data_IF_191503829139
#
_entry.id   IF_191503829139
#
_cell.length_a   1.000
_cell.length_b   1.000
_cell.length_c   1.000
_cell.angle_alpha   90.00
_cell.angle_beta   90.00
_cell.angle_gamma   90.00
#
_symmetry.space_group_name_H-M   'P 1'
#
loop_
_entity.id
_entity.type
_entity.pdbx_description
1 polymer ?
#
# COMPACT_ATOMS: atom_id res chain seq x y z
N UNK A 1 -48.35 18.47 19.38
CA UNK A 1 -47.44 17.57 18.67
C UNK A 1 -45.98 17.55 19.15
N UNK A 2 -45.85 17.01 20.09
CA UNK A 2 -44.54 17.06 21.04
C UNK A 2 -43.61 16.43 19.50
N UNK A 3 -42.86 16.97 19.11
CA UNK A 3 -41.53 16.63 18.05
C UNK A 3 -40.31 16.02 19.17
N UNK A 4 -40.38 14.65 19.43
CA UNK A 4 -39.06 14.46 20.04
C UNK A 4 -38.08 14.22 19.56
N UNK A 5 -37.10 15.43 19.61
CA UNK A 5 -35.86 15.85 18.98
C UNK A 5 -34.99 14.55 19.83
N UNK A 6 -34.78 13.47 19.14
CA UNK A 6 -34.30 12.20 19.79
C UNK A 6 -32.75 12.30 19.24
N UNK A 7 -32.21 13.19 20.29
CA UNK A 7 -30.48 13.88 19.55
C UNK A 7 -29.77 12.68 19.13
N UNK A 8 -29.12 12.95 17.59
CA UNK A 8 -28.58 11.77 17.38
C UNK A 8 -27.19 12.41 17.92
N UNK A 9 -27.33 11.51 18.97
CA UNK A 9 -25.79 10.89 19.53
C UNK A 9 -24.56 10.69 18.68
N UNK A 10 -24.18 11.68 18.33
CA UNK A 10 -22.98 11.12 17.21
C UNK A 10 -22.43 9.89 18.25
N UNK A 11 -22.38 9.07 18.01
CA UNK A 11 -21.42 7.52 18.67
C UNK A 11 -20.26 7.88 18.27
N UNK A 12 -19.67 8.99 19.35
CA UNK A 12 -18.33 8.86 19.07
C UNK A 12 -17.46 7.25 19.07
N UNK A 13 -17.26 6.65 18.22
CA UNK A 13 -16.48 5.21 18.37
C UNK A 13 -14.99 5.64 18.88
N UNK A 14 -14.66 5.62 19.52
CA UNK A 14 -13.38 5.74 20.14
C UNK A 14 -12.80 4.70 19.39
N UNK A 15 -11.59 4.75 18.67
CA UNK A 15 -10.71 3.35 18.49
C UNK A 15 -9.96 3.67 19.70
N UNK A 16 -10.35 2.36 20.38
CA UNK A 16 -9.61 1.64 22.02
C UNK A 16 -8.48 2.07 22.18
N UNK A 17 -7.76 1.21 21.26
CA UNK A 17 -5.70 1.29 21.46
C UNK A 17 -5.41 1.84 20.26
N UNK A 18 -5.50 2.49 18.95
CA UNK A 18 -4.66 2.82 18.05
C UNK A 18 -4.25 3.92 18.37
N UNK A 19 -2.57 4.10 18.25
CA UNK A 19 -1.37 5.00 18.28
C UNK A 19 -2.13 5.83 17.04
N UNK A 20 -2.68 7.24 17.27
CA UNK A 20 -2.92 8.12 16.39
C UNK A 20 -1.68 9.56 16.39
N UNK A 21 -0.97 9.52 17.26
CA UNK A 21 -0.09 10.94 17.56
C UNK A 21 1.58 10.09 17.03
N UNK A 22 1.27 9.28 16.44
CA UNK A 22 2.90 8.71 16.17
C UNK A 22 2.62 7.75 15.31
N UNK A 23 1.85 7.80 13.76
CA UNK A 23 1.79 6.75 12.99
C UNK A 23 2.86 6.47 12.12
N UNK A 24 3.22 4.74 12.02
CA UNK A 24 4.05 4.36 10.93
C UNK A 24 3.66 4.94 9.41
N UNK A 25 4.20 6.24 8.82
CA UNK A 25 4.00 6.47 7.41
C UNK A 25 4.76 5.66 6.09
N UNK A 26 4.22 5.24 5.26
CA UNK A 26 4.84 4.84 4.20
C UNK A 26 4.67 5.93 3.12
N UNK A 27 5.23 5.83 2.23
CA UNK A 27 5.10 6.61 0.79
C UNK A 27 5.46 6.37 -0.46
N UNK A 28 4.98 6.04 -1.12
CA UNK A 28 5.17 5.84 -2.66
C UNK A 28 5.31 6.82 -3.82
N UNK A 29 5.76 6.52 -4.66
CA UNK A 29 5.25 7.36 -5.94
C UNK A 29 4.14 8.31 -6.73
N UNK A 30 3.83 9.40 -6.52
CA UNK A 30 3.32 10.36 -7.23
C UNK A 30 2.16 10.00 -8.15
N UNK A 31 0.89 9.65 -7.74
CA UNK A 31 -0.30 9.37 -8.96
C UNK A 31 0.29 8.32 -9.33
N UNK A 32 0.99 6.74 -8.65
CA UNK A 32 1.28 5.58 -8.63
C UNK A 32 -0.68 4.95 -7.80
N UNK A 33 -0.96 5.36 -7.40
CA UNK A 33 -2.11 4.76 -6.43
C UNK A 33 -1.47 3.69 -5.08
N UNK A 34 -0.53 4.58 -4.24
CA UNK A 34 0.24 3.56 -3.26
C UNK A 34 -0.68 3.86 -2.56
N UNK A 35 -1.07 2.30 -1.74
CA UNK A 35 -1.85 2.28 -0.86
C UNK A 35 -3.19 1.54 -1.62
N UNK A 36 -3.58 1.28 -2.88
CA UNK A 36 -4.71 0.76 -3.00
C UNK A 36 -4.76 -0.91 -2.79
N UNK A 37 -3.50 -1.50 -2.43
CA UNK A 37 -4.31 -2.61 -1.74
C UNK A 37 -2.64 -3.01 -0.62
N UNK A 38 -3.41 -3.69 0.53
CA UNK A 38 -2.11 -3.66 1.52
C UNK A 38 -2.08 -5.42 1.99
N UNK A 39 -0.97 -5.71 2.50
CA UNK A 39 -0.75 -6.99 2.88
C UNK A 39 0.19 -6.71 3.94
N UNK A 40 0.25 -8.10 5.07
CA UNK A 40 1.60 -8.51 6.03
C UNK A 40 2.68 -9.42 5.32
N UNK A 41 3.73 -9.38 5.08
CA UNK A 41 4.71 -10.17 5.26
C UNK A 41 6.02 -10.25 6.46
N UNK A 42 5.72 -11.70 6.81
CA UNK A 42 6.88 -12.22 7.87
C UNK A 42 7.44 -13.22 7.65
N UNK A 43 8.72 -12.99 6.94
CA UNK A 43 9.33 -14.32 6.34
C UNK A 43 10.49 -14.45 7.69
N UNK A 44 10.09 -15.39 8.20
CA UNK A 44 10.63 -16.12 9.57
C UNK A 44 11.22 -15.18 10.36
N UNK A 45 12.92 -15.41 10.43
CA UNK A 45 13.49 -14.22 11.55
C UNK A 45 14.07 -13.30 10.53
N UNK A 46 13.64 -12.87 9.20
CA UNK A 46 13.95 -11.55 8.85
C UNK A 46 12.59 -10.38 9.43
N UNK A 47 12.00 -10.29 10.04
CA UNK A 47 11.20 -9.09 10.37
C UNK A 47 9.85 -9.35 9.95
N UNK A 48 9.37 -8.02 10.21
CA UNK A 48 8.17 -7.72 9.45
C UNK A 48 8.07 -6.50 8.41
N UNK A 49 7.27 -6.88 6.60
CA UNK A 49 7.41 -6.01 6.22
C UNK A 49 5.54 -6.01 5.96
N UNK A 50 5.14 -4.52 5.56
CA UNK A 50 4.01 -3.99 4.84
C UNK A 50 4.15 -4.34 3.36
N UNK A 51 3.60 -5.26 2.85
CA UNK A 51 3.15 -5.16 1.17
C UNK A 51 2.43 -3.89 0.78
N UNK A 52 2.78 -3.25 0.01
CA UNK A 52 1.86 -2.36 -0.53
C UNK A 52 1.73 -1.94 -2.30
N UNK A 53 0.16 -2.67 -2.67
CA UNK A 53 -0.09 -2.62 -3.82
C UNK A 53 -0.08 -0.74 -4.94
N UNK A 54 0.26 -0.69 -5.69
CA UNK A 54 0.38 0.56 -6.69
C UNK A 54 -0.29 0.54 -8.09
N UNK A 55 -1.26 0.13 -8.34
CA UNK A 55 -1.64 -0.38 -9.56
C UNK A 55 -0.87 0.78 -10.82
N UNK A 56 -0.59 1.64 -10.76
CA UNK A 56 0.14 2.84 -11.54
C UNK A 56 1.34 3.13 -10.95
N UNK A 57 1.89 2.54 -10.75
CA UNK A 57 3.70 2.82 -10.66
C UNK A 57 4.11 2.50 -12.18
N UNK A 58 5.13 2.94 -12.35
CA UNK A 58 6.02 2.87 -13.24
C UNK A 58 6.61 1.37 -13.13
N UNK A 59 6.53 0.69 -14.32
CA UNK A 59 7.76 0.16 -14.18
C UNK A 59 8.76 -0.49 -15.21
N UNK A 60 10.35 -0.96 -15.22
CA UNK A 60 11.10 -1.12 -15.94
C UNK A 60 10.95 -1.92 -16.99
N UNK A 61 9.88 -2.22 -17.32
CA UNK A 61 8.79 -3.34 -18.30
C UNK A 61 8.81 -2.45 -19.39
N UNK A 62 9.66 -3.29 -20.69
CA UNK A 62 10.29 -2.26 -21.91
C UNK A 62 8.35 -2.21 -22.64
N UNK A 63 8.29 -1.02 -22.98
CA UNK A 63 7.07 -0.11 -23.89
C UNK A 63 6.11 -0.54 -23.01
N UNK A 64 5.73 -0.70 -21.86
CA UNK A 64 4.84 -0.58 -20.58
C UNK A 64 5.18 0.33 -19.62
N UNK A 65 3.56 1.31 -19.84
CA UNK A 65 3.38 2.69 -18.85
C UNK A 65 2.60 2.43 -17.87
N UNK A 66 2.81 2.54 -16.57
CA UNK A 66 1.89 2.67 -15.99
C UNK A 66 1.76 1.18 -15.79
N UNK A 67 2.30 0.05 -15.41
CA UNK A 67 2.18 -1.57 -15.72
C UNK A 67 1.82 -2.14 -14.09
N UNK A 68 1.78 -0.98 -12.83
CA UNK A 68 1.65 -1.04 -11.38
C UNK A 68 2.94 -1.91 -10.83
N UNK A 69 3.08 -1.83 -9.55
CA UNK A 69 4.02 -2.53 -8.83
C UNK A 69 3.64 -2.67 -7.41
N UNK A 70 4.36 -3.47 -6.67
CA UNK A 70 4.29 -4.30 -5.38
C UNK A 70 5.49 -3.38 -4.83
N UNK A 71 5.51 -2.81 -3.48
CA UNK A 71 6.62 -2.42 -2.55
C UNK A 71 6.33 -3.18 -1.20
N UNK A 72 7.70 -3.58 -0.75
CA UNK A 72 7.81 -4.21 0.75
C UNK A 72 8.41 -2.76 1.22
N UNK A 73 7.92 -2.49 2.55
CA UNK A 73 7.79 -1.28 3.33
C UNK A 73 8.80 -2.20 4.57
N UNK A 74 9.90 -2.11 5.12
CA UNK A 74 10.03 -3.06 6.30
C UNK A 74 9.96 -2.14 7.79
N UNK A 75 8.99 -2.91 8.48
CA UNK A 75 8.55 -2.15 9.59
C UNK A 75 9.55 -1.91 10.81
N UNK A 76 10.48 -3.00 10.83
CA UNK A 76 11.76 -2.04 11.62
C UNK A 76 12.77 -1.52 11.14
N UNK A 77 12.71 -1.32 9.95
CA UNK A 77 13.72 0.06 9.53
C UNK A 77 13.53 1.35 10.39
N UNK A 78 14.48 2.28 10.61
CA UNK A 78 14.34 2.78 10.87
C UNK A 78 13.96 4.00 9.95
N UNK A 79 14.58 3.57 8.80
CA UNK A 79 13.88 4.84 7.51
C UNK A 79 12.10 4.30 6.87
N UNK A 80 11.39 4.89 6.69
CA UNK A 80 10.16 4.67 5.98
C UNK A 80 10.23 4.02 4.83
N UNK A 81 11.57 3.95 4.26
CA UNK A 81 11.36 3.56 2.68
C UNK A 81 11.34 2.24 2.64
N UNK A 82 10.40 2.40 1.20
CA UNK A 82 9.77 1.01 0.57
C UNK A 82 10.84 0.51 -0.30
N UNK A 83 11.01 -0.69 -1.55
CA UNK A 83 11.33 -0.96 -2.49
C UNK A 83 10.58 -1.49 -2.92
N UNK A 84 10.75 -1.73 -4.36
CA UNK A 84 9.58 -2.36 -4.97
C UNK A 84 10.40 -3.92 -5.91
N UNK A 85 9.36 -4.59 -5.22
CA UNK A 85 9.42 -6.07 -5.58
C UNK A 85 9.32 -6.65 -7.31
N UNK A 86 10.23 -7.20 -8.08
CA UNK A 86 10.83 -7.29 -9.26
C UNK A 86 10.25 -8.69 -9.71
N UNK A 87 9.10 -8.94 -9.94
CA UNK A 87 8.15 -10.07 -10.31
C UNK A 87 7.75 -10.24 -11.37
N UNK A 88 7.88 -9.06 -12.68
CA UNK A 88 8.66 -9.57 -14.12
C UNK A 88 8.71 -8.40 -14.87
N UNK A 89 10.40 -8.53 -14.85
CA UNK A 89 11.08 -7.48 -15.68
C UNK A 89 10.94 -7.42 -17.26
N UNK A 90 10.14 -8.06 -17.95
CA UNK A 90 10.26 -8.95 -19.36
C UNK A 90 9.18 -7.94 -19.86
N UNK A 91 7.64 -8.15 -19.03
CA UNK A 91 6.73 -7.72 -19.89
C UNK A 91 6.38 -9.06 -21.15
N UNK A 92 5.19 -8.14 -21.98
CA UNK A 92 4.99 -8.84 -22.72
C UNK A 92 6.24 -9.49 -23.31
N UNK A 93 6.93 -10.53 -23.67
CA UNK A 93 7.50 -11.52 -24.54
C UNK A 93 6.93 -11.68 -26.21
N UNK A 94 7.03 -10.56 -27.13
CA UNK A 94 6.51 -10.47 -28.62
C UNK A 94 7.07 -11.87 -29.37
N UNK A 95 7.13 -13.26 -29.35
CA UNK A 95 7.58 -13.74 -29.73
C UNK A 95 7.08 -13.96 -31.05
N UNK A 96 7.12 -12.98 -31.88
CA UNK A 96 6.14 -13.37 -33.22
C UNK A 96 7.58 -13.30 -34.26
N UNK A 97 8.22 -14.55 -34.49
CA UNK A 97 9.06 -14.54 -34.97
C UNK A 97 8.54 -16.14 -35.92
N UNK A 98 7.00 -16.01 -36.24
CA UNK A 98 6.62 -16.19 -37.92
C UNK A 98 7.14 -14.82 -38.85
#
# INVERSE_FOLDING_TARGET
>A
MLFHLLPMFFLNSHALNLETQNPKTFSGPKGSYFGFSLDVYEPGDKGLSIVVGAPKANTSQPGVISGGGVFLCPWQAGNNECSSILFDPTGAVILWGW
#
